data_IF_789058272707
#
_entry.id   IF_789058272707
#
_cell.length_a   1.000
_cell.length_b   1.000
_cell.length_c   1.000
_cell.angle_alpha   90.00
_cell.angle_beta   90.00
_cell.angle_gamma   90.00
#
_symmetry.space_group_name_H-M   'P 1'
#
loop_
_entity.id
_entity.type
_entity.pdbx_description
1 polymer ?
#
# COMPACT_ATOMS: atom_id res chain seq x y z
N UNK A 1 -12.66 29.93 -0.52
CA UNK A 1 -12.56 31.44 -0.91
C UNK A 1 -13.52 31.67 -1.81
N UNK A 2 -14.43 31.89 -1.90
CA UNK A 2 -14.98 32.47 -3.22
C UNK A 2 -14.93 33.67 -3.53
N UNK A 3 -13.79 34.54 -3.56
CA UNK A 3 -14.09 36.07 -4.24
C UNK A 3 -15.25 36.84 -4.99
N UNK A 4 -15.81 37.29 -4.33
CA UNK A 4 -16.98 37.80 -5.41
C UNK A 4 -16.33 39.05 -5.90
N UNK A 5 -16.93 38.84 -7.92
CA UNK A 5 -17.18 39.45 -8.84
C UNK A 5 -16.12 40.74 -8.93
N UNK A 6 -14.97 40.65 -7.82
CA UNK A 6 -14.36 42.13 -7.98
C UNK A 6 -12.73 42.20 -8.69
N UNK A 7 -12.63 41.11 -10.13
CA UNK A 7 -11.54 41.01 -11.11
C UNK A 7 -10.10 41.18 -9.89
N UNK A 8 -10.37 40.37 -8.68
CA UNK A 8 -9.20 40.24 -7.94
C UNK A 8 -8.28 38.99 -8.76
N UNK A 9 -6.86 39.33 -8.56
CA UNK A 9 -5.99 38.40 -9.04
C UNK A 9 -5.20 37.94 -8.03
N UNK A 10 -5.38 36.57 -7.18
CA UNK A 10 -4.96 35.92 -6.28
C UNK A 10 -3.32 34.62 -6.75
N UNK A 11 -1.95 35.55 -6.07
CA UNK A 11 -1.12 34.81 -6.20
C UNK A 11 -1.10 33.32 -4.91
N UNK A 12 -1.02 31.91 -5.50
CA UNK A 12 -0.83 31.19 -4.61
C UNK A 12 0.47 30.65 -4.48
N UNK A 13 0.82 30.68 -3.10
CA UNK A 13 2.18 30.01 -2.74
C UNK A 13 2.09 28.36 -2.40
N UNK A 14 2.96 27.73 -3.19
CA UNK A 14 2.83 26.25 -3.14
C UNK A 14 3.56 25.63 -2.72
N UNK A 15 3.66 24.82 -1.28
CA UNK A 15 4.89 24.30 -1.22
C UNK A 15 4.38 22.31 -2.11
N UNK A 16 5.33 22.27 -2.38
CA UNK A 16 4.69 20.73 -2.91
C UNK A 16 6.40 20.13 -3.25
N UNK A 17 6.17 18.49 -2.64
CA UNK A 17 7.49 17.94 -3.83
C UNK A 17 7.44 17.53 -4.64
N UNK A 18 6.82 18.22 -5.65
CA UNK A 18 7.04 18.24 -7.17
C UNK A 18 6.55 19.05 -7.74
N UNK A 19 7.54 20.22 -7.57
CA UNK A 19 7.29 21.66 -8.27
C UNK A 19 7.12 21.21 -9.90
N UNK A 20 7.39 20.86 -10.56
CA UNK A 20 7.02 20.55 -12.10
C UNK A 20 6.12 19.87 -12.41
N UNK A 21 4.90 19.25 -11.67
CA UNK A 21 3.77 18.43 -11.37
C UNK A 21 2.91 20.03 -11.04
N UNK A 22 3.12 21.23 -10.21
CA UNK A 22 2.70 21.91 -9.32
C UNK A 22 1.36 21.95 -10.39
N UNK A 23 1.64 22.79 -11.64
CA UNK A 23 0.20 23.21 -12.63
C UNK A 23 -0.65 22.11 -12.86
N UNK A 24 -0.55 21.14 -12.68
CA UNK A 24 -1.18 20.28 -12.70
C UNK A 24 -2.42 20.08 -12.04
N UNK A 25 -2.00 19.86 -10.56
CA UNK A 25 -2.34 20.14 -9.16
C UNK A 25 -3.19 21.15 -9.15
N UNK A 26 -2.75 22.11 -9.54
CA UNK A 26 -3.62 23.51 -9.45
C UNK A 26 -4.59 23.38 -10.42
N UNK A 27 -4.27 23.14 -12.03
CA UNK A 27 -5.70 22.79 -12.57
C UNK A 27 -6.43 22.14 -12.59
N UNK A 28 -6.51 21.00 -11.56
CA UNK A 28 -7.18 19.92 -10.91
C UNK A 28 -8.10 20.71 -10.12
N UNK A 29 -7.75 21.38 -8.77
CA UNK A 29 -8.12 21.86 -7.97
C UNK A 29 -8.85 23.12 -8.28
N UNK A 30 -8.54 23.52 -9.56
CA UNK A 30 -9.69 24.51 -10.23
C UNK A 30 -10.78 23.42 -10.85
N UNK A 31 -10.36 23.11 -11.85
CA UNK A 31 -11.74 21.65 -12.20
C UNK A 31 -12.74 21.46 -11.70
N UNK A 32 -11.93 21.17 -10.05
CA UNK A 32 -13.17 20.32 -9.06
C UNK A 32 -14.35 21.60 -8.61
N UNK A 33 -13.88 22.91 -8.37
CA UNK A 33 -14.38 23.82 -8.22
C UNK A 33 -15.39 23.81 -9.30
N UNK A 34 -15.25 24.12 -10.85
CA UNK A 34 -15.41 24.44 -12.02
C UNK A 34 -15.42 23.38 -12.89
N UNK A 35 -16.46 22.27 -12.91
CA UNK A 35 -16.30 21.34 -13.54
C UNK A 35 -16.03 21.32 -15.17
N UNK A 36 -17.07 22.48 -15.49
CA UNK A 36 -17.04 22.88 -16.63
C UNK A 36 -16.53 23.88 -17.25
N UNK A 37 -15.53 23.71 -16.47
CA UNK A 37 -14.11 24.96 -17.17
C UNK A 37 -12.96 23.40 -17.54
N UNK A 38 -12.63 23.62 -19.05
CA UNK A 38 -11.80 22.34 -19.47
C UNK A 38 -10.43 23.09 -18.91
N UNK A 39 -9.54 22.40 -19.80
CA UNK A 39 -7.82 22.42 -19.76
C UNK A 39 -7.33 23.77 -19.83
N UNK A 40 -8.08 24.78 -20.39
CA UNK A 40 -7.68 26.53 -20.59
C UNK A 40 -8.92 27.60 -19.91
N UNK A 41 -8.62 27.17 -18.82
CA UNK A 41 -9.71 27.84 -17.44
C UNK A 41 -8.78 29.32 -17.60
N UNK A 42 -9.72 30.39 -17.88
CA UNK A 42 -9.48 31.57 -18.13
C UNK A 42 -8.71 31.95 -16.41
N UNK A 43 -9.52 31.32 -15.52
CA UNK A 43 -8.78 31.51 -14.13
C UNK A 43 -7.20 31.29 -13.77
N UNK A 44 -6.41 30.47 -14.79
CA UNK A 44 -5.77 30.09 -14.49
C UNK A 44 -4.42 30.94 -15.62
N UNK A 45 -3.45 31.76 -15.10
CA UNK A 45 -3.19 32.48 -15.69
C UNK A 45 -1.48 32.64 -16.03
N UNK A 46 -0.85 32.22 -15.09
CA UNK A 46 0.53 31.93 -14.96
C UNK A 46 1.43 31.73 -13.69
N UNK A 47 2.59 32.01 -13.88
CA UNK A 47 3.73 32.07 -12.88
C UNK A 47 4.04 33.45 -12.67
N UNK A 48 3.87 33.45 -11.31
CA UNK A 48 4.35 34.99 -10.08
C UNK A 48 5.99 34.74 -10.45
N UNK A 49 7.08 35.50 -10.74
CA UNK A 49 8.04 35.37 -10.23
C UNK A 49 8.80 36.13 -9.48
N UNK A 50 9.69 36.52 -9.20
CA UNK A 50 10.76 36.55 -7.76
C UNK A 50 10.75 38.35 -7.50
N UNK A 51 10.33 38.62 -8.84
CA UNK A 51 10.62 39.92 -9.10
C UNK A 51 9.06 40.71 -8.86
N UNK A 52 7.75 40.06 -8.65
CA UNK A 52 6.46 39.99 -8.59
C UNK A 52 5.91 40.16 -9.73
N UNK A 53 6.23 39.82 -11.38
CA UNK A 53 6.02 40.25 -11.99
C UNK A 53 4.87 38.76 -12.52
N UNK A 54 4.30 38.98 -13.52
CA UNK A 54 3.15 37.67 -13.97
C UNK A 54 3.93 37.44 -15.21
N UNK A 55 4.29 35.82 -15.64
CA UNK A 55 5.16 34.68 -16.62
C UNK A 55 3.42 34.20 -17.07
N UNK A 56 2.81 34.92 -18.74
CA UNK A 56 1.99 34.23 -18.77
C UNK A 56 2.42 32.77 -19.36
N UNK A 57 1.12 31.40 -18.99
CA UNK A 57 1.53 30.41 -19.24
C UNK A 57 0.46 29.74 -20.02
N UNK A 58 0.51 29.43 -21.06
CA UNK A 58 -0.19 28.76 -22.27
C UNK A 58 0.03 27.73 -22.97
N UNK A 59 0.06 26.13 -23.37
CA UNK A 59 -1.15 26.09 -22.04
C UNK A 59 -1.05 25.82 -20.43
N UNK A 60 -1.84 25.86 -19.58
CA UNK A 60 -1.03 25.89 -17.99
C UNK A 60 -0.56 24.82 -17.78
N UNK A 61 -1.15 24.00 -18.33
CA UNK A 61 -0.94 22.29 -17.97
C UNK A 61 -0.38 21.98 -19.46
N UNK A 62 1.36 21.68 -19.33
CA UNK A 62 1.93 21.04 -20.83
C UNK A 62 1.48 19.61 -20.20
N UNK A 63 1.68 18.68 -21.08
CA UNK A 63 2.06 17.34 -21.48
C UNK A 63 3.41 17.13 -20.79
N UNK A 64 3.71 16.07 -19.47
CA UNK A 64 4.54 15.40 -18.68
C UNK A 64 4.70 14.26 -19.56
N UNK A 65 5.68 13.58 -19.71
CA UNK A 65 6.33 12.27 -19.93
C UNK A 65 6.32 11.53 -18.26
N UNK A 66 5.46 10.47 -18.32
CA UNK A 66 5.12 9.79 -16.96
C UNK A 66 6.79 9.36 -17.37
N UNK A 67 7.16 9.61 -15.56
CA UNK A 67 8.31 8.63 -15.17
C UNK A 67 7.82 7.21 -15.00
N UNK A 68 8.02 6.85 -15.54
CA UNK A 68 8.89 5.13 -15.04
C UNK A 68 9.63 4.91 -14.57
N UNK A 69 9.81 4.02 -12.89
CA UNK A 69 10.51 3.87 -12.91
C UNK A 69 11.11 2.40 -13.09
N UNK A 70 12.42 2.06 -13.55
CA UNK A 70 12.37 0.47 -13.86
C UNK A 70 12.34 0.07 -12.46
N UNK A 71 11.26 -1.42 -12.54
CA UNK A 71 11.10 -2.27 -11.12
C UNK A 71 11.94 -3.65 -11.30
N UNK A 72 13.00 -3.49 -13.10
CA UNK A 72 13.18 -4.87 -12.61
C UNK A 72 14.31 -4.58 -12.42
N UNK A 73 14.87 -6.07 -11.92
CA UNK A 73 15.89 -6.69 -11.33
C UNK A 73 15.89 -6.34 -9.65
N UNK A 74 14.64 -5.79 -8.99
CA UNK A 74 14.39 -5.48 -7.61
C UNK A 74 14.05 -7.33 -6.68
N UNK A 75 14.66 -6.94 -5.83
CA UNK A 75 14.88 -8.28 -5.04
C UNK A 75 13.17 -8.80 -4.80
N UNK A 76 13.17 -9.81 -4.68
CA UNK A 76 11.62 -10.44 -4.53
C UNK A 76 11.83 -11.34 -3.04
N UNK A 77 12.96 -11.29 -2.66
CA UNK A 77 13.11 -12.24 -1.37
C UNK A 77 12.58 -12.03 -0.25
N UNK A 78 11.97 -10.70 -0.18
CA UNK A 78 10.97 -10.80 0.94
C UNK A 78 9.43 -11.37 1.30
N UNK A 79 9.38 -11.49 -0.52
CA UNK A 79 8.06 -12.80 -0.13
C UNK A 79 8.21 -14.23 -0.62
N UNK A 80 7.87 -15.02 0.39
CA UNK A 80 7.86 -16.12 0.06
C UNK A 80 7.40 -17.06 -1.59
N UNK A 81 8.24 -17.65 -2.20
CA UNK A 81 8.30 -18.09 -3.45
C UNK A 81 6.23 -18.91 -3.61
N UNK A 82 5.87 -19.23 -2.53
CA UNK A 82 4.61 -19.82 -2.55
C UNK A 82 3.46 -18.78 -2.70
N UNK A 83 3.92 -17.59 -1.64
CA UNK A 83 3.13 -16.07 -1.88
C UNK A 83 3.15 -15.31 -3.20
N UNK A 84 4.94 -15.60 -3.82
CA UNK A 84 4.35 -14.93 -5.30
C UNK A 84 3.58 -15.10 -6.43
N UNK A 85 3.76 -16.90 -6.58
CA UNK A 85 2.93 -17.61 -7.42
C UNK A 85 1.68 -17.30 -7.07
N UNK A 86 0.68 -17.61 -5.75
CA UNK A 86 -0.79 -17.14 -5.66
C UNK A 86 -1.11 -15.64 -5.90
N UNK A 87 0.07 -14.71 -5.96
CA UNK A 87 -0.11 -13.41 -6.14
C UNK A 87 0.06 -12.74 -7.77
N UNK A 88 0.79 -13.72 -8.36
CA UNK A 88 0.72 -13.62 -10.11
C UNK A 88 -0.22 -13.94 -10.74
N UNK A 89 -0.81 -15.57 -9.98
CA UNK A 89 -2.48 -15.70 -10.60
C UNK A 89 -3.31 -15.02 -9.94
N UNK A 90 -3.34 -14.52 -8.90
CA UNK A 90 -4.35 -13.26 -8.88
C UNK A 90 -4.71 -12.03 -9.44
N UNK A 91 -3.30 -11.15 -9.48
CA UNK A 91 -3.24 -10.52 -10.78
C UNK A 91 -3.79 -10.55 -12.26
N UNK A 92 -3.75 -11.68 -12.99
CA UNK A 92 -4.32 -12.28 -13.88
C UNK A 92 -5.90 -12.25 -13.94
N UNK A 93 -6.71 -12.28 -12.57
CA UNK A 93 -7.73 -12.33 -12.49
C UNK A 93 -8.53 -10.98 -11.82
N UNK A 94 -7.43 -9.99 -11.07
CA UNK A 94 -7.75 -8.67 -10.79
C UNK A 94 -6.56 -8.56 -10.59
N UNK A 95 -6.72 -7.02 -11.21
CA UNK A 95 -5.31 -6.26 -11.24
C UNK A 95 -5.64 -4.90 -10.54
N UNK A 96 -6.64 -4.78 -10.48
CA UNK A 96 -7.13 -3.20 -9.17
C UNK A 96 -7.92 -3.45 -7.67
N UNK A 97 -7.94 -3.00 -7.39
CA UNK A 97 -7.81 -3.12 -5.82
C UNK A 97 -6.79 -2.58 -4.63
N UNK A 98 -7.35 -3.52 -3.58
CA UNK A 98 -6.35 -3.26 -2.30
C UNK A 98 -5.60 -4.54 -2.22
N UNK A 99 -4.25 -4.80 -2.62
CA UNK A 99 -3.07 -4.91 -2.61
C UNK A 99 -2.15 -5.27 -0.75
N UNK A 100 -2.41 -5.82 -0.06
CA UNK A 100 -2.07 -5.82 1.76
C UNK A 100 -0.74 -6.59 1.75
N UNK A 101 -0.01 -5.51 1.78
CA UNK A 101 1.54 -6.20 2.06
C UNK A 101 1.81 -6.20 3.69
N UNK A 102 2.20 -7.18 4.41
CA UNK A 102 2.12 -6.97 5.79
C UNK A 102 3.29 -7.64 6.28
N UNK A 103 4.42 -7.40 7.64
CA UNK A 103 5.40 -7.71 8.06
C UNK A 103 4.87 -7.93 9.55
N UNK A 104 5.71 -8.67 10.42
CA UNK A 104 5.53 -8.48 11.84
C UNK A 104 7.13 -7.97 12.36
N UNK A 105 7.90 -7.27 11.23
CA UNK A 105 9.34 -6.81 11.75
C UNK A 105 8.89 -4.79 11.96
N UNK A 106 8.98 -4.25 13.01
CA UNK A 106 9.04 -3.41 13.76
C UNK A 106 9.92 -2.15 12.90
N UNK A 107 9.23 -1.57 11.48
CA UNK A 107 9.70 -0.58 11.26
C UNK A 107 9.01 1.23 11.04
N UNK A 108 9.42 2.08 11.10
CA UNK A 108 8.70 3.35 10.65
C UNK A 108 7.91 3.06 9.64
N UNK A 109 8.31 2.15 8.52
CA UNK A 109 7.15 2.19 7.19
C UNK A 109 6.80 0.36 7.24
N UNK A 110 5.90 0.25 7.50
CA UNK A 110 5.45 -1.25 7.62
C UNK A 110 4.79 -1.72 6.43
N UNK A 111 5.71 -3.41 6.13
CA UNK A 111 5.40 -3.85 4.96
C UNK A 111 6.19 -3.37 3.94
N UNK A 112 7.54 -2.40 3.84
CA UNK A 112 7.49 -1.90 3.06
C UNK A 112 9.34 -2.71 2.09
N UNK A 113 9.53 -3.63 2.67
CA UNK A 113 10.16 -4.62 1.77
C UNK A 113 9.33 -5.97 0.96
N UNK A 114 7.99 -6.16 1.83
CA UNK A 114 7.12 -6.80 0.80
C UNK A 114 6.53 -5.97 -0.27
N UNK A 115 6.52 -4.85 -0.05
CA UNK A 115 5.93 -3.98 -1.09
C UNK A 115 7.13 -3.65 -2.31
N UNK A 116 8.09 -3.58 -1.56
CA UNK A 116 9.40 -3.42 -3.13
C UNK A 116 9.46 -4.85 -3.66
N UNK A 117 9.28 -6.06 -3.18
CA UNK A 117 9.04 -7.34 -4.04
C UNK A 117 7.76 -7.44 -4.72
N UNK A 118 7.20 -6.99 -4.46
CA UNK A 118 5.39 -6.50 -5.21
C UNK A 118 5.69 -5.64 -6.09
N UNK A 119 6.40 -4.79 -6.03
CA UNK A 119 6.45 -3.77 -7.32
C UNK A 119 7.35 -4.54 -8.57
N UNK A 120 7.82 -5.40 -9.16
CA UNK A 120 7.78 -5.64 -10.13
C UNK A 120 7.16 -6.95 -10.78
N UNK A 121 6.66 -7.62 -9.94
CA UNK A 121 5.01 -8.79 -10.14
C UNK A 121 4.14 -7.88 -10.59
N UNK A 122 3.85 -6.60 -10.63
CA UNK A 122 2.88 -6.21 -10.61
C UNK A 122 2.99 -4.86 -11.75
N UNK A 123 3.93 -5.01 -12.60
CA UNK A 123 4.53 -3.70 -13.78
C UNK A 123 3.35 -3.64 -14.70
N UNK A 124 3.12 -5.15 -15.34
CA UNK A 124 1.94 -4.67 -16.24
C UNK A 124 0.32 -4.08 -15.76
N UNK A 125 0.50 -3.60 -14.91
CA UNK A 125 -0.57 -2.93 -14.14
C UNK A 125 -0.53 -1.47 -14.07
N UNK A 126 0.34 -0.58 -14.91
CA UNK A 126 0.95 0.54 -15.06
C UNK A 126 1.90 1.03 -14.24
N UNK A 127 2.09 2.27 -14.55
CA UNK A 127 2.95 3.49 -14.09
C UNK A 127 2.73 3.15 -12.25
N UNK A 128 3.67 3.46 -11.21
CA UNK A 128 3.51 3.15 -9.95
C UNK A 128 4.12 4.55 -9.32
N UNK A 129 3.13 5.44 -8.65
CA UNK A 129 3.51 5.96 -7.39
C UNK A 129 3.45 6.27 -6.18
N UNK A 130 4.32 6.91 -5.31
CA UNK A 130 3.63 7.14 -4.01
C UNK A 130 2.71 8.21 -3.35
N UNK A 131 1.90 8.10 -3.03
CA UNK A 131 1.38 9.03 -2.24
C UNK A 131 1.49 9.84 -1.41
N UNK A 132 1.53 10.85 -0.95
CA UNK A 132 2.25 12.12 0.49
C UNK A 132 1.04 11.59 0.99
N UNK A 133 1.60 10.90 2.34
CA UNK A 133 0.76 10.50 3.93
C UNK A 133 0.30 12.02 4.33
N UNK A 134 1.32 12.69 5.08
CA UNK A 134 1.09 13.93 5.74
C UNK A 134 1.72 15.08 5.20
N UNK A 135 1.04 16.14 5.57
CA UNK A 135 1.95 17.39 5.17
C UNK A 135 2.77 17.31 6.63
N UNK A 136 3.99 16.94 6.85
CA UNK A 136 5.03 17.08 7.47
C UNK A 136 6.12 17.84 6.79
N UNK A 137 7.02 18.87 7.62
CA UNK A 137 7.67 19.57 6.99
C UNK A 137 9.09 19.09 6.79
N UNK A 138 9.80 17.34 6.63
CA UNK A 138 10.61 16.71 7.02
C UNK A 138 10.77 15.39 6.17
N UNK A 139 11.08 15.22 5.38
CA UNK A 139 10.92 13.91 4.36
C UNK A 139 11.66 12.80 5.17
N UNK A 140 12.82 13.07 5.23
CA UNK A 140 13.85 12.14 5.82
C UNK A 140 13.23 11.32 6.48
N UNK A 141 12.26 10.76 7.13
CA UNK A 141 11.46 9.79 7.39
C UNK A 141 10.64 8.69 6.18
N UNK A 142 9.84 9.79 5.52
CA UNK A 142 9.62 8.92 3.76
C UNK A 142 10.82 8.61 3.03
N UNK A 143 12.30 8.60 3.54
CA UNK A 143 13.25 8.13 2.93
C UNK A 143 13.67 6.85 3.39
N UNK A 144 13.43 6.34 4.72
CA UNK A 144 13.79 4.73 5.36
C UNK A 144 12.56 4.12 4.43
N UNK A 145 12.54 3.66 3.32
CA UNK A 145 12.13 2.89 2.62
C UNK A 145 13.37 2.29 1.73
N UNK A 146 12.88 0.80 1.25
CA UNK A 146 14.02 0.14 0.22
C UNK A 146 14.16 1.64 -0.82
N UNK A 147 15.39 1.05 -1.57
CA UNK A 147 16.03 2.27 -2.68
C UNK A 147 14.81 2.11 -4.10
N UNK A 148 14.24 1.10 -4.47
CA UNK A 148 13.46 0.93 -5.17
C UNK A 148 12.00 1.49 -5.47
N UNK A 149 11.98 2.26 -3.77
CA UNK A 149 10.40 2.56 -3.20
C UNK A 149 10.75 4.19 -3.36
N UNK A 150 12.21 4.27 -2.58
CA UNK A 150 12.78 5.99 -2.63
C UNK A 150 12.77 6.52 -4.28
N UNK A 151 13.08 5.96 -5.07
CA UNK A 151 12.99 5.78 -6.43
C UNK A 151 11.98 6.71 -7.14
N UNK A 152 10.60 6.20 -6.54
CA UNK A 152 9.42 6.31 -7.43
C UNK A 152 9.08 7.74 -6.89
N UNK A 153 8.05 8.49 -8.19
CA UNK A 153 7.43 9.30 -8.16
C UNK A 153 6.77 9.95 -7.03
N UNK A 154 6.92 10.87 -6.06
CA UNK A 154 6.23 11.16 -4.95
C UNK A 154 4.89 12.22 -5.18
N UNK A 155 3.45 11.50 -5.41
CA UNK A 155 2.12 12.93 -5.82
C UNK A 155 1.49 13.17 -4.48
N UNK A 156 0.77 14.18 -4.66
CA UNK A 156 0.09 15.13 -3.67
C UNK A 156 -0.73 14.33 -2.86
N UNK A 157 -1.71 13.34 -3.92
CA UNK A 157 -2.62 12.93 -3.98
C UNK A 157 -3.04 11.66 -4.80
N UNK A 158 -4.00 10.65 -4.57
CA UNK A 158 -4.88 9.76 -5.28
C UNK A 158 -4.95 10.44 -6.59
N UNK A 159 -5.71 11.17 -6.87
CA UNK A 159 -6.45 12.01 -7.74
C UNK A 159 -5.77 12.95 -8.91
N UNK A 160 -4.24 13.41 -8.00
CA UNK A 160 -3.40 13.65 -9.22
C UNK A 160 -2.53 12.70 -9.48
N UNK A 161 -2.18 11.35 -8.63
CA UNK A 161 -1.70 10.47 -9.36
C UNK A 161 -2.08 10.08 -10.39
N UNK A 162 -3.54 9.41 -10.05
CA UNK A 162 -4.32 9.06 -11.32
C UNK A 162 -4.73 9.94 -12.48
N UNK A 163 -5.03 11.25 -12.52
CA UNK A 163 -4.89 11.98 -13.46
C UNK A 163 -3.10 12.19 -14.20
N UNK A 164 -2.48 11.99 -13.57
CA UNK A 164 -1.13 11.51 -13.99
C UNK A 164 -1.07 10.20 -15.15
N UNK A 165 -1.83 9.55 -15.16
CA UNK A 165 -1.78 7.98 -15.85
C UNK A 165 -1.29 7.08 -14.59
N UNK A 166 -0.75 7.02 -13.39
CA UNK A 166 -0.51 6.24 -12.76
C UNK A 166 -1.34 5.69 -12.22
N UNK A 167 -1.14 3.94 -12.08
CA UNK A 167 -2.26 2.89 -11.92
C UNK A 167 -1.93 1.59 -10.62
N UNK A 168 -0.77 1.90 -10.11
CA UNK A 168 -0.40 1.75 -9.21
C UNK A 168 -0.25 2.57 -8.06
N UNK A 169 -0.62 2.63 -6.61
CA UNK A 169 -0.24 3.37 -5.44
C UNK A 169 -0.25 3.21 -4.06
N UNK A 170 1.46 3.61 -3.88
CA UNK A 170 1.73 2.97 -2.46
C UNK A 170 1.12 4.09 -1.56
N UNK A 171 0.09 3.78 -0.68
CA UNK A 171 -0.37 4.64 0.50
C UNK A 171 -0.27 4.41 1.87
N UNK A 172 -0.23 5.51 2.73
CA UNK A 172 -0.18 4.73 3.66
C UNK A 172 -2.41 5.17 4.35
N UNK A 173 -2.55 3.56 4.67
CA UNK A 173 -4.47 3.68 4.98
C UNK A 173 -4.74 4.68 5.83
N UNK A 174 -3.80 4.94 6.96
CA UNK A 174 -3.98 5.75 8.29
C UNK A 174 -4.36 7.04 7.43
N UNK A 175 -3.81 7.91 6.21
CA UNK A 175 -3.99 8.83 6.15
C UNK A 175 -4.79 9.58 4.73
N UNK A 176 -4.91 8.07 3.93
CA UNK A 176 -5.44 8.45 2.83
C UNK A 176 -6.81 8.69 2.89
N UNK A 177 -7.88 9.47 2.40
CA UNK A 177 -9.39 9.59 2.24
C UNK A 177 -9.56 8.57 1.85
N UNK A 178 -10.74 8.08 2.79
CA UNK A 178 -11.70 6.69 2.35
C UNK A 178 -12.57 6.92 1.07
N UNK A 179 -13.06 7.60 0.75
CA UNK A 179 -13.87 8.64 -0.39
C UNK A 179 -12.93 8.05 -1.79
N UNK A 180 -11.74 8.88 -1.41
CA UNK A 180 -11.07 8.64 -2.77
C UNK A 180 -10.24 7.00 -3.37
N UNK A 181 -10.57 6.45 -1.93
CA UNK A 181 -10.09 4.98 -2.30
C UNK A 181 -10.51 3.99 -2.98
N UNK A 182 -11.84 4.20 -2.13
CA UNK A 182 -13.22 3.52 -3.00
C UNK A 182 -13.44 4.00 -4.54
N UNK A 183 -13.24 5.10 -4.61
CA UNK A 183 -13.77 5.78 -5.84
C UNK A 183 -12.78 5.22 -7.10
N UNK A 184 -11.38 5.47 -6.57
CA UNK A 184 -10.28 4.94 -7.61
C UNK A 184 -10.01 3.43 -7.54
N UNK A 185 -10.45 2.58 -7.07
CA UNK A 185 -10.22 1.16 -6.47
C UNK A 185 -10.29 0.09 -7.54
N UNK A 186 -11.76 0.44 -8.20
CA UNK A 186 -11.85 -0.01 -9.52
C UNK A 186 -10.63 -0.09 -10.59
N UNK A 187 -9.93 0.75 -10.45
CA UNK A 187 -8.79 0.79 -12.06
C UNK A 187 -7.77 1.23 -11.00
N UNK A 188 -7.33 1.36 -9.86
CA UNK A 188 -5.99 1.75 -9.11
C UNK A 188 -5.52 -0.19 -8.28
N UNK A 189 -4.80 0.03 -8.54
CA UNK A 189 -3.98 -0.95 -7.71
C UNK A 189 -3.44 0.03 -6.38
N UNK A 190 -3.70 -0.51 -5.38
CA UNK A 190 -3.50 0.17 -3.98
C UNK A 190 -2.08 -0.43 -2.99
N UNK A 191 -1.14 -0.39 -3.06
CA UNK A 191 -0.15 -1.19 -2.43
C UNK A 191 -0.27 -0.42 -0.90
N UNK A 192 -0.44 -1.35 0.36
CA UNK A 192 -1.18 -0.99 1.66
C UNK A 192 0.23 -1.91 2.48
N UNK A 193 0.77 -0.76 3.40
CA UNK A 193 2.12 -1.21 4.05
C UNK A 193 0.80 -2.02 5.45
N UNK A 194 1.00 -2.85 6.12
CA UNK A 194 1.01 -3.37 7.56
C UNK A 194 1.63 -3.96 8.37
N UNK A 195 1.50 -4.20 9.45
CA UNK A 195 2.76 -4.65 10.65
C UNK A 195 1.62 -5.61 11.30
N UNK A 196 1.51 -7.18 10.76
CA UNK A 196 1.27 -8.17 11.18
C UNK A 196 1.83 -9.37 10.65
N UNK A 197 1.35 -10.59 11.40
CA UNK A 197 2.04 -11.77 10.80
C UNK A 197 0.82 -12.71 10.36
N UNK A 198 -0.45 -12.55 10.94
CA UNK A 198 -1.78 -12.99 10.50
C UNK A 198 -2.72 -12.33 9.29
N UNK A 199 -3.13 -12.91 8.10
CA UNK A 199 -3.51 -12.04 7.18
C UNK A 199 -4.71 -11.81 7.31
N UNK A 200 -5.44 -12.00 8.37
CA UNK A 200 -6.85 -10.97 8.83
C UNK A 200 -6.47 -9.78 9.19
N UNK A 201 -5.41 -9.44 10.35
CA UNK A 201 -4.92 -8.34 11.19
C UNK A 201 -4.35 -7.69 10.04
N UNK A 202 -3.54 -8.04 9.20
CA UNK A 202 -3.22 -7.51 8.21
C UNK A 202 -4.19 -6.54 7.01
N UNK A 203 -4.96 -7.03 6.90
CA UNK A 203 -6.34 -6.29 6.24
C UNK A 203 -7.10 -5.44 7.39
N UNK A 204 -6.80 -5.83 8.29
CA UNK A 204 -7.40 -5.10 9.41
C UNK A 204 -6.81 -3.67 9.58
N UNK A 205 -5.75 -3.07 9.21
CA UNK A 205 -4.87 -1.87 8.98
C UNK A 205 -5.11 -1.50 8.09
N UNK A 206 -5.80 -1.76 7.05
CA UNK A 206 -6.19 -0.84 5.73
C UNK A 206 -7.54 0.56 6.60
N UNK A 207 -8.34 -0.49 7.19
CA UNK A 207 -9.63 0.44 7.90
C UNK A 207 -8.77 1.03 8.94
N UNK A 208 -8.24 0.39 9.78
CA UNK A 208 -7.55 1.03 11.43
C UNK A 208 -7.81 2.94 11.56
N UNK A 209 -7.90 3.84 10.76
CA UNK A 209 -8.01 4.59 11.30
C UNK A 209 -9.30 5.16 10.85
N UNK A 210 -9.90 4.64 10.07
CA UNK A 210 -11.16 5.42 9.27
C UNK A 210 -12.48 4.74 10.38
N UNK A 211 -12.75 3.29 10.50
CA UNK A 211 -13.75 2.64 11.32
C UNK A 211 -14.19 1.49 10.75
N UNK A 212 -13.85 0.74 11.47
CA UNK A 212 -14.08 -1.04 11.05
C UNK A 212 -15.24 -1.51 10.36
N UNK A 213 -16.43 -0.12 9.98
CA UNK A 213 -17.62 -0.31 9.21
C UNK A 213 -17.53 -0.34 7.78
N UNK A 214 -15.97 0.26 7.39
CA UNK A 214 -16.00 0.43 6.13
C UNK A 214 -15.00 -0.95 5.36
N UNK A 215 -14.99 -2.10 6.35
CA UNK A 215 -13.98 -3.15 6.13
C UNK A 215 -14.76 -4.05 5.01
N UNK A 216 -15.75 -4.20 5.09
CA UNK A 216 -16.65 -5.14 3.89
C UNK A 216 -16.26 -4.49 2.46
N UNK A 217 -16.39 -2.80 2.43
CA UNK A 217 -15.72 -2.62 0.98
C UNK A 217 -14.39 -2.55 0.43
N UNK A 218 -13.87 -2.65 1.72
CA UNK A 218 -12.39 -2.82 1.47
C UNK A 218 -12.33 -4.47 0.93
N UNK A 219 -12.81 -5.17 1.68
CA UNK A 219 -12.71 -6.52 1.10
C UNK A 219 -13.42 -7.20 0.03
N UNK A 220 -14.38 -6.52 -0.49
CA UNK A 220 -14.92 -6.55 -1.45
C UNK A 220 -14.01 -6.31 -3.00
N UNK A 221 -12.94 -5.40 -2.87
CA UNK A 221 -12.07 -4.87 -3.49
C UNK A 221 -10.33 -5.69 -3.36
N UNK A 222 -10.46 -6.63 -2.10
CA UNK A 222 -8.63 -6.93 -2.20
C UNK A 222 -9.02 -7.82 -3.21
N UNK A 223 -7.58 -7.40 -3.64
CA UNK A 223 -6.46 -8.42 -4.57
C UNK A 223 -5.91 -9.82 -3.74
N UNK A 224 -5.14 -9.28 -2.67
CA UNK A 224 -5.03 -10.68 -1.56
C UNK A 224 -4.62 -9.43 -0.24
N UNK A 225 -4.35 -10.32 0.87
CA UNK A 225 -3.62 -9.93 1.89
C UNK A 225 -2.03 -10.96 1.74
N UNK A 226 -1.16 -10.66 2.09
CA UNK A 226 0.22 -11.18 2.37
C UNK A 226 0.74 -11.00 3.99
N UNK A 227 0.85 -11.57 4.52
CA UNK A 227 1.70 -11.58 6.03
C UNK A 227 2.33 -12.17 6.13
N UNK A 228 3.99 -11.74 6.35
CA UNK A 228 5.46 -12.08 6.46
C UNK A 228 6.05 -12.33 7.59
N UNK A 229 6.54 -13.44 8.22
CA UNK A 229 6.93 -13.64 9.17
C UNK A 229 8.95 -13.87 9.00
N UNK A 230 9.86 -13.04 8.72
CA UNK A 230 11.88 -13.77 8.43
C UNK A 230 11.80 -14.26 10.01
N UNK A 231 12.13 -15.04 9.73
CA UNK A 231 12.96 -15.93 11.40
C UNK A 231 14.60 -15.83 10.83
N UNK A 232 15.22 -15.70 11.80
CA UNK A 232 16.64 -15.44 11.73
C UNK A 232 16.89 -17.12 12.10
N UNK A 233 17.94 -17.59 11.02
CA UNK A 233 18.77 -18.49 11.51
C UNK A 233 20.22 -18.78 10.98
N UNK A 234 21.33 -18.21 12.11
CA UNK A 234 22.75 -17.57 11.71
C UNK A 234 22.45 -16.25 10.82
N UNK A 235 23.15 -16.54 9.69
CA UNK A 235 23.58 -15.19 8.59
C UNK A 235 22.21 -15.70 7.61
N UNK A 236 21.16 -16.42 7.30
CA UNK A 236 19.83 -16.74 6.42
C UNK A 236 18.87 -16.34 7.33
N UNK A 237 17.89 -15.75 6.36
CA UNK A 237 16.51 -15.74 6.71
C UNK A 237 15.71 -16.48 6.10
N UNK A 238 14.63 -17.13 6.82
CA UNK A 238 13.86 -18.16 6.30
C UNK A 238 12.75 -17.06 6.83
N UNK A 239 11.51 -17.43 5.91
CA UNK A 239 10.27 -16.65 5.93
C UNK A 239 9.01 -17.79 6.26
N UNK A 240 8.16 -17.23 7.42
CA UNK A 240 7.24 -17.84 6.65
C UNK A 240 5.86 -17.10 6.49
N UNK A 241 4.58 -17.31 5.44
CA UNK A 241 3.50 -16.48 5.58
C UNK A 241 2.41 -17.10 5.79
N UNK A 242 1.54 -16.14 5.80
CA UNK A 242 0.11 -15.92 5.91
C UNK A 242 -0.78 -15.21 4.49
N UNK A 243 -1.18 -16.15 3.61
CA UNK A 243 -1.55 -15.51 2.41
C UNK A 243 -3.21 -15.70 2.34
N UNK A 244 -3.91 -14.76 2.32
CA UNK A 244 -5.51 -14.87 1.84
C UNK A 244 -5.66 -14.22 0.61
N UNK A 245 -6.32 -15.16 0.14
CA UNK A 245 -6.70 -14.71 -1.48
C UNK A 245 -8.85 -14.88 -1.62
N UNK A 246 -8.81 -13.49 -1.58
CA UNK A 246 -10.50 -13.65 -2.19
C UNK A 246 -11.04 -14.73 -2.97
N UNK A 247 -11.80 -15.64 -2.54
CA UNK A 247 -12.71 -16.63 -3.12
C UNK A 247 -13.75 -16.60 -3.97
N UNK A 248 -14.47 -17.29 -5.02
CA UNK A 248 -15.59 -16.77 -5.21
C UNK A 248 -16.83 -16.81 -4.48
N UNK A 249 -16.37 -17.66 -3.03
CA UNK A 249 -17.61 -17.63 -1.93
C UNK A 249 -17.54 -16.05 -1.53
N UNK A 250 -18.57 -15.08 -1.76
CA UNK A 250 -19.07 -13.90 -1.54
C UNK A 250 -19.25 -13.84 0.17
N UNK A 251 -18.67 -13.00 1.11
CA UNK A 251 -19.05 -12.15 1.78
C UNK A 251 -20.21 -11.31 1.73
N UNK A 252 -21.42 -11.33 1.81
CA UNK A 252 -22.41 -10.48 1.93
C UNK A 252 -22.10 -8.67 2.39
N UNK A 253 -22.38 -7.93 1.21
CA UNK A 253 -22.34 -6.51 1.39
C UNK A 253 -22.98 -6.20 3.13
N UNK A 254 -21.94 -5.85 3.80
CA UNK A 254 -22.53 -5.39 5.32
C UNK A 254 -22.32 -6.39 6.39
N UNK A 255 -21.74 -7.38 5.96
CA UNK A 255 -21.02 -8.27 6.83
C UNK A 255 -20.08 -7.67 8.36
N UNK A 256 -20.02 -8.01 9.20
CA UNK A 256 -19.71 -7.51 10.21
C UNK A 256 -18.42 -7.86 9.80
N UNK A 257 -17.18 -6.83 10.79
CA UNK A 257 -16.11 -7.60 11.37
C UNK A 257 -15.42 -8.47 11.57
N UNK A 258 -16.47 -9.35 12.72
CA UNK A 258 -15.96 -10.31 13.25
C UNK A 258 -16.00 -11.73 12.37
N UNK A 259 -17.18 -11.03 11.21
CA UNK A 259 -17.70 -12.26 10.29
C UNK A 259 -16.47 -12.06 9.01
N UNK A 260 -16.35 -10.78 8.81
CA UNK A 260 -15.03 -11.03 7.63
C UNK A 260 -13.94 -11.46 8.69
N UNK A 261 -13.41 -11.01 10.00
CA UNK A 261 -12.22 -11.57 10.54
C UNK A 261 -11.98 -13.35 10.52
N UNK A 262 -13.45 -13.96 10.89
CA UNK A 262 -13.25 -15.61 10.94
C UNK A 262 -13.33 -16.03 9.66
N UNK A 263 -14.36 -15.41 8.71
CA UNK A 263 -13.85 -15.51 6.99
C UNK A 263 -12.64 -15.45 6.58
N UNK A 264 -11.13 -14.63 6.77
CA UNK A 264 -10.33 -14.54 6.25
C UNK A 264 -9.62 -15.57 6.80
N UNK A 265 -9.72 -15.97 7.80
CA UNK A 265 -9.07 -16.74 8.93
C UNK A 265 -9.24 -18.24 8.57
N UNK A 266 -10.37 -18.27 8.12
CA UNK A 266 -10.75 -19.99 7.96
C UNK A 266 -10.38 -19.85 6.53
N UNK A 267 -10.21 -19.34 5.39
CA UNK A 267 -10.23 -19.38 3.96
C UNK A 267 -8.72 -18.64 3.31
N UNK A 268 -7.84 -18.76 4.86
CA UNK A 268 -6.27 -19.16 3.77
C UNK A 268 -6.07 -19.64 2.98
N UNK A 269 -5.05 -19.38 1.78
CA UNK A 269 -4.63 -20.18 1.58
C UNK A 269 -3.73 -20.74 1.77
N UNK A 270 -2.54 -19.30 1.99
CA UNK A 270 -1.40 -20.14 3.07
C UNK A 270 -1.24 -19.67 4.74
N UNK A 271 -1.36 -20.99 5.56
CA UNK A 271 -1.35 -20.94 6.99
C UNK A 271 0.44 -20.98 7.71
N UNK A 272 0.76 -19.31 8.29
CA UNK A 272 1.92 -19.85 9.00
C UNK A 272 2.58 -20.75 9.67
N UNK A 273 1.50 -20.96 10.52
CA UNK A 273 1.43 -21.95 11.39
C UNK A 273 1.76 -23.27 10.50
N UNK A 274 1.41 -23.91 9.56
CA UNK A 274 1.47 -25.08 8.98
C UNK A 274 3.36 -25.01 8.42
N UNK A 275 3.25 -23.47 7.90
CA UNK A 275 4.72 -23.60 7.27
C UNK A 275 5.63 -23.61 8.43
N UNK A 276 5.55 -22.93 9.51
CA UNK A 276 6.59 -22.86 10.88
C UNK A 276 6.63 -24.39 11.54
N UNK A 277 4.96 -24.68 11.45
CA UNK A 277 5.31 -26.41 12.09
C UNK A 277 6.61 -27.23 11.11
N UNK A 278 6.11 -27.28 9.83
CA UNK A 278 7.21 -28.07 9.00
C UNK A 278 8.04 -27.73 8.95
N UNK A 279 9.03 -26.29 9.23
CA UNK A 279 10.28 -25.79 9.60
C UNK A 279 10.68 -26.39 10.72
N UNK A 280 10.00 -26.91 11.88
CA UNK A 280 10.12 -27.22 13.23
C UNK A 280 10.23 -28.54 13.28
N UNK A 281 9.70 -29.16 12.03
CA UNK A 281 9.38 -30.52 12.39
C UNK A 281 10.72 -31.01 11.64
N UNK A 282 10.96 -30.65 10.32
CA UNK A 282 12.30 -30.06 9.81
C UNK A 282 13.84 -30.05 10.34
N UNK A 283 13.55 -29.05 11.40
CA UNK A 283 14.84 -28.76 12.13
C UNK A 283 15.38 -27.69 11.61
N UNK A 284 14.85 -27.10 10.49
CA UNK A 284 15.47 -25.70 10.24
C UNK A 284 15.51 -24.57 10.65
N UNK A 285 14.32 -24.82 11.63
CA UNK A 285 14.24 -23.39 13.08
C UNK A 285 13.88 -24.50 14.17
N UNK A 286 14.78 -23.34 15.37
CA UNK A 286 14.59 -23.74 16.39
C UNK A 286 13.83 -22.84 17.35
N UNK A 287 12.35 -23.49 18.38
CA UNK A 287 11.54 -22.74 19.10
C UNK A 287 12.54 -21.27 19.71
N UNK A 288 13.58 -21.44 19.95
CA UNK A 288 14.22 -20.21 20.21
C UNK A 288 14.66 -18.77 19.17
N UNK A 289 14.71 -19.60 18.22
CA UNK A 289 15.30 -18.61 16.84
C UNK A 289 14.00 -18.25 16.36
N UNK A 290 13.08 -18.65 16.84
CA UNK A 290 11.50 -17.92 16.43
C UNK A 290 10.70 -17.24 17.16
N UNK A 291 11.60 -17.62 18.55
CA UNK A 291 11.17 -16.55 19.44
C UNK A 291 11.67 -15.15 19.72
N UNK A 292 13.11 -15.35 19.18
CA UNK A 292 13.62 -14.40 18.95
C UNK A 292 13.16 -13.25 17.80
N UNK A 293 12.88 -14.15 17.03
CA UNK A 293 12.39 -13.14 15.46
C UNK A 293 11.37 -12.82 15.44
N UNK A 294 10.53 -13.10 16.00
CA UNK A 294 8.74 -13.10 16.38
C UNK A 294 8.81 -12.64 17.57
N UNK A 295 9.77 -11.72 18.30
CA UNK A 295 9.46 -10.89 19.95
C UNK A 295 8.05 -10.47 20.29
N UNK A 296 7.93 -9.45 19.04
CA UNK A 296 6.25 -8.79 18.86
C UNK A 296 5.57 -9.29 18.78
N UNK A 297 5.51 -10.49 18.62
CA UNK A 297 4.33 -11.63 18.67
C UNK A 297 4.44 -12.83 19.59
N UNK A 298 5.34 -13.05 20.32
CA UNK A 298 5.59 -13.73 21.07
C UNK A 298 4.45 -14.44 21.77
N UNK A 299 3.94 -13.54 23.11
CA UNK A 299 3.05 -14.09 23.86
C UNK A 299 1.74 -14.24 23.12
N UNK A 300 1.32 -13.51 22.40
CA UNK A 300 -0.19 -13.92 21.73
C UNK A 300 -0.41 -15.01 21.03
N UNK A 301 0.63 -15.14 20.03
CA UNK A 301 0.66 -15.82 19.04
C UNK A 301 1.41 -16.81 18.83
N UNK A 302 3.32 -17.07 18.76
CA UNK A 302 4.39 -17.87 19.08
C UNK A 302 3.70 -18.97 20.13
N UNK A 303 4.26 -18.78 21.12
CA UNK A 303 4.08 -19.35 22.14
C UNK A 303 2.88 -20.20 22.38
N UNK A 304 1.83 -19.61 22.54
CA UNK A 304 0.87 -21.26 22.16
C UNK A 304 0.21 -21.93 21.16
N UNK A 305 1.30 -21.37 19.61
CA UNK A 305 1.61 -22.34 18.54
C UNK A 305 2.74 -23.33 18.84
N UNK A 306 4.04 -23.05 19.55
CA UNK A 306 4.73 -23.80 20.19
C UNK A 306 4.58 -24.82 21.24
N UNK A 307 3.48 -24.43 22.19
CA UNK A 307 2.87 -25.53 23.26
C UNK A 307 2.44 -26.37 22.04
N UNK A 308 1.61 -25.95 21.38
CA UNK A 308 0.64 -27.22 20.79
C UNK A 308 1.59 -27.63 19.51
N UNK A 309 2.88 -27.24 19.16
CA UNK A 309 3.71 -28.31 18.77
C UNK A 309 4.19 -29.08 19.36
N UNK A 310 5.07 -29.00 20.88
CA UNK A 310 6.19 -29.41 21.36
C UNK A 310 4.94 -30.82 22.19
N UNK A 311 3.21 -30.41 22.58
CA UNK A 311 2.52 -31.42 22.57
C UNK A 311 2.30 -32.50 22.06
N UNK A 312 2.34 -31.85 20.47
CA UNK A 312 1.88 -32.97 19.35
C UNK A 312 3.26 -33.86 19.16
N UNK A 313 4.65 -32.93 19.29
CA UNK A 313 5.64 -33.81 19.14
C UNK A 313 5.83 -35.15 19.70
N UNK A 314 5.26 -34.72 21.07
CA UNK A 314 5.85 -35.84 22.67
C UNK A 314 4.65 -36.86 22.37
N UNK A 315 3.47 -36.64 21.62
CA UNK A 315 2.53 -37.51 21.42
C UNK A 315 2.84 -38.63 20.06
N UNK A 316 3.47 -37.70 19.60
CA UNK A 316 4.05 -39.02 18.34
C UNK A 316 5.79 -39.47 18.42
N UNK A 317 6.55 -39.43 19.59
CA UNK A 317 7.68 -39.97 19.56
C UNK A 317 7.62 -40.58 20.48
#
# INVERSE_FOLDING_TARGET
MRAEMDGHRVAVLIDTPQPDLMFKDVALAVQRVSPQSGECDPALAGIVTEDGGLLPRSPFVQPLALQRVSTAGAPTDALPPQAVELLIQRLQQRSSGFLVLSSCVWTEHWGMEQIAAALPLTEDVGPVARIKSRNRGTPAKDMLVPDVVKGLPFMTSIESAYAHGYRRMLIDSGYADFSDLMKYSDEVLFFVGGHSLEAEDALMETVRFRGFDQLSKVYERLVACIAVGPISVGDKTVHISDVFIPGAKALQAGDEFDVIQKHVRKHRAVRWEDELTRLLDEGTVTPDQVRASLEHRRARVVDPMLTKWAKRRRATA
#
